data_IF_729495442300
#
_entry.id   IF_729495442300
#
_cell.length_a   1.000
_cell.length_b   1.000
_cell.length_c   1.000
_cell.angle_alpha   90.00
_cell.angle_beta   90.00
_cell.angle_gamma   90.00
#
_symmetry.space_group_name_H-M   'P 1'
#
loop_
_entity.id
_entity.type
_entity.pdbx_description
1 polymer ?
#
# COMPACT_ATOMS: atom_id res chain seq x y z
N UNK A 1 -2.14 5.67 -24.53
CA UNK A 1 -2.23 4.27 -24.27
C UNK A 1 -1.64 4.38 -22.73
N UNK A 2 -2.27 3.82 -21.83
CA UNK A 2 -1.81 3.98 -20.75
C UNK A 2 -1.09 2.90 -20.39
N UNK A 3 0.13 3.03 -20.03
CA UNK A 3 1.50 2.16 -20.12
C UNK A 3 0.66 0.78 -18.90
N UNK A 4 0.55 -0.22 -19.25
CA UNK A 4 -0.35 -1.40 -18.72
C UNK A 4 0.44 -1.71 -17.22
N UNK A 5 1.92 -1.35 -17.06
CA UNK A 5 2.18 -1.02 -15.76
C UNK A 5 1.88 -0.16 -15.06
N UNK A 6 1.37 1.00 -15.41
CA UNK A 6 0.45 2.02 -14.81
C UNK A 6 -0.77 1.45 -14.38
N UNK A 7 -1.49 1.04 -15.07
CA UNK A 7 -2.98 0.55 -14.65
C UNK A 7 -3.18 -0.89 -13.20
N UNK A 8 -1.55 -1.36 -13.85
CA UNK A 8 -1.48 -2.23 -12.38
C UNK A 8 -1.09 -2.06 -10.81
N UNK A 9 -0.27 -0.39 -11.34
CA UNK A 9 -0.17 0.12 -9.97
C UNK A 9 -0.95 0.77 -9.52
N UNK A 10 -1.77 1.73 -10.12
CA UNK A 10 -3.01 1.76 -10.04
C UNK A 10 -3.78 1.15 -9.21
N UNK A 11 -3.96 -0.03 -9.46
CA UNK A 11 -4.84 -0.98 -8.83
C UNK A 11 -4.48 -1.23 -7.79
N UNK A 12 -3.14 -1.48 -7.50
CA UNK A 12 -2.49 -1.88 -6.42
C UNK A 12 -2.31 -0.68 -5.42
N UNK A 13 -2.54 0.44 -5.83
CA UNK A 13 -2.78 1.90 -4.65
C UNK A 13 -4.41 1.81 -4.36
N UNK A 14 -5.29 1.24 -5.30
CA UNK A 14 -6.59 1.39 -5.06
C UNK A 14 -6.86 0.18 -3.88
N UNK A 15 -5.97 -0.97 -4.21
CA UNK A 15 -6.38 -1.84 -2.75
C UNK A 15 -5.69 -1.71 -1.35
N UNK A 16 -4.44 -1.21 -1.25
CA UNK A 16 -4.43 -0.31 0.02
C UNK A 16 -5.04 0.53 0.57
N UNK A 17 -5.46 1.41 -0.56
CA UNK A 17 -6.21 2.58 0.10
C UNK A 17 -7.34 1.56 0.93
N UNK A 18 -8.29 0.47 0.07
CA UNK A 18 -9.29 -0.30 0.72
C UNK A 18 -8.54 -0.79 2.19
N UNK A 19 -7.57 -1.43 2.20
CA UNK A 19 -6.96 -2.57 3.11
C UNK A 19 -6.46 -1.35 4.58
N UNK A 20 -6.63 0.38 4.17
CA UNK A 20 -6.70 1.17 5.10
C UNK A 20 -8.13 1.34 5.73
N UNK A 21 -9.30 1.82 4.88
CA UNK A 21 -10.55 1.69 5.02
C UNK A 21 -10.98 0.94 5.77
N UNK A 22 -10.88 -0.52 5.78
CA UNK A 22 -11.39 -1.92 6.24
C UNK A 22 -10.16 -2.07 7.87
N UNK A 23 -9.01 -1.12 7.85
CA UNK A 23 -8.64 -1.55 9.05
C UNK A 23 -7.58 -3.17 8.58
N UNK A 24 -7.55 -3.54 7.31
CA UNK A 24 -6.86 -4.77 7.50
C UNK A 24 -5.40 -4.80 7.88
N UNK A 25 -5.05 -6.05 8.06
CA UNK A 25 -3.15 -5.80 8.36
C UNK A 25 -2.86 -5.82 6.87
N UNK A 26 -1.65 -5.70 6.62
CA UNK A 26 -0.70 -5.95 5.74
C UNK A 26 0.38 -6.24 6.48
N UNK A 27 1.75 -7.44 5.42
CA UNK A 27 2.35 -7.44 5.95
C UNK A 27 3.84 -6.87 4.93
N UNK A 28 4.67 -6.72 5.74
CA UNK A 28 5.77 -5.80 5.64
C UNK A 28 6.89 -6.41 6.30
N UNK A 29 8.05 -6.73 5.29
CA UNK A 29 8.95 -7.63 6.04
C UNK A 29 8.99 -8.39 6.89
N UNK A 30 8.08 -9.40 6.68
CA UNK A 30 7.28 -10.54 7.40
C UNK A 30 6.46 -10.11 8.88
N UNK A 31 6.69 -8.98 9.13
CA UNK A 31 5.73 -8.71 9.90
C UNK A 31 4.51 -7.55 9.57
N UNK A 32 3.58 -8.29 10.41
CA UNK A 32 2.28 -7.73 10.56
C UNK A 32 1.76 -6.37 10.60
N UNK A 33 1.45 -5.52 10.42
CA UNK A 33 1.49 -3.92 10.51
C UNK A 33 -0.35 -3.42 9.85
N UNK A 34 -0.60 -2.57 10.13
CA UNK A 34 -1.92 -1.61 9.66
C UNK A 34 -1.05 0.03 9.42
N UNK A 35 -1.94 0.14 8.34
CA UNK A 35 -1.82 1.37 7.42
C UNK A 35 -1.88 2.81 7.86
N UNK A 36 -1.41 3.52 8.78
CA UNK A 36 -1.19 4.39 9.49
C UNK A 36 -1.64 5.62 8.42
N UNK A 37 -0.81 5.64 7.36
CA UNK A 37 -1.22 7.02 6.44
C UNK A 37 -1.07 6.55 4.89
N UNK A 38 -1.41 7.30 3.83
CA UNK A 38 -0.98 7.00 2.04
C UNK A 38 -1.14 8.71 2.26
N UNK A 39 0.19 8.75 1.13
CA UNK A 39 0.06 10.27 0.60
C UNK A 39 0.62 10.05 -0.78
N UNK A 40 0.48 10.97 -1.53
CA UNK A 40 1.14 11.08 -3.20
C UNK A 40 1.89 12.86 -2.91
N UNK A 41 2.88 12.77 -3.12
CA UNK A 41 3.77 13.72 -3.25
C UNK A 41 3.55 14.00 -4.76
N UNK A 42 3.89 15.77 -5.23
CA UNK A 42 3.34 16.08 -6.54
C UNK A 42 4.77 15.52 -7.34
N UNK A 43 4.77 14.58 -8.23
CA UNK A 43 5.49 13.72 -9.14
C UNK A 43 6.19 12.73 -9.03
N UNK A 44 5.44 11.94 -8.47
CA UNK A 44 5.40 10.55 -7.54
C UNK A 44 4.51 9.65 -8.97
N UNK A 45 5.32 8.96 -9.11
CA UNK A 45 4.37 7.64 -9.92
C UNK A 45 3.83 6.26 -9.00
N UNK A 46 4.41 6.59 -7.96
CA UNK A 46 3.74 5.75 -7.20
C UNK A 46 2.88 6.29 -5.69
N UNK A 47 2.22 5.86 -4.66
CA UNK A 47 1.85 6.69 -3.92
C UNK A 47 2.82 5.82 -2.75
N UNK A 48 3.11 7.04 -1.62
CA UNK A 48 3.86 6.31 0.04
C UNK A 48 3.04 5.85 0.91
N UNK A 49 3.11 5.26 1.60
CA UNK A 49 2.74 4.37 2.45
C UNK A 49 3.37 4.17 3.94
N UNK A 50 2.74 4.84 4.98
CA UNK A 50 3.10 4.59 6.46
C UNK A 50 2.62 3.64 6.99
N UNK A 51 3.27 2.96 7.84
CA UNK A 51 2.82 2.17 8.93
C UNK A 51 2.56 2.23 10.35
N UNK A 52 2.18 1.76 10.83
CA UNK A 52 1.98 1.60 12.27
C UNK A 52 2.96 1.33 12.88
N UNK A 53 3.69 1.82 13.84
CA UNK A 53 4.80 1.29 14.58
C UNK A 53 6.36 1.41 13.62
N UNK A 54 6.36 1.67 12.23
CA UNK A 54 7.57 2.24 11.30
C UNK A 54 7.85 3.73 11.60
N UNK A 55 8.97 4.18 11.51
CA UNK A 55 9.23 5.37 11.52
C UNK A 55 9.83 5.79 10.16
N UNK A 56 9.64 4.83 8.80
CA UNK A 56 10.37 4.95 7.75
C UNK A 56 9.29 4.68 6.72
N UNK A 57 9.03 5.74 5.51
CA UNK A 57 8.16 5.31 4.83
C UNK A 57 7.94 3.63 4.05
N UNK A 58 7.03 3.08 3.50
CA UNK A 58 6.94 2.29 2.62
C UNK A 58 6.78 2.39 1.30
N UNK A 59 7.17 1.86 0.42
CA UNK A 59 6.61 1.83 -0.95
C UNK A 59 5.34 0.66 -1.26
N UNK A 60 4.49 1.11 -1.96
CA UNK A 60 3.54 -0.32 -2.74
C UNK A 60 3.82 -1.47 -2.97
N UNK A 61 4.73 -1.44 -3.32
CA UNK A 61 5.33 -2.82 -4.20
C UNK A 61 6.56 -3.55 -2.81
N UNK A 62 6.44 -3.16 -1.80
CA UNK A 62 6.92 -3.49 -1.10
C UNK A 62 6.16 -4.12 -0.02
N UNK A 63 4.35 -4.09 0.12
CA UNK A 63 3.75 -4.02 1.18
C UNK A 63 2.92 -5.75 0.18
N UNK A 64 2.77 -6.84 0.80
CA UNK A 64 2.03 -7.88 0.48
C UNK A 64 0.58 -7.82 1.84
N UNK A 65 -0.51 -7.77 1.14
CA UNK A 65 -1.68 -7.38 1.26
C UNK A 65 -2.38 -9.02 2.07
N UNK A 66 -2.74 -9.24 3.26
CA UNK A 66 -3.26 -10.23 3.86
C UNK A 66 -4.42 -10.74 3.28
N UNK A 67 -4.89 -11.50 2.64
CA UNK A 67 -6.21 -11.58 2.26
C UNK A 67 -7.42 -12.03 2.99
N UNK A 68 -8.60 -12.00 3.52
CA UNK A 68 -8.94 -13.08 4.72
C UNK A 68 -8.93 -14.15 3.83
N UNK A 69 -9.40 -15.12 5.08
CA UNK A 69 -9.52 -16.64 4.76
C UNK A 69 -11.16 -16.48 4.42
N UNK A 70 -11.21 -17.52 3.03
CA UNK A 70 -12.40 -17.24 2.15
C UNK A 70 -13.77 -18.15 3.19
#
# INVERSE_FOLDING_TARGET
MADMSQDEADKHDLRLHRAKQLARQVEYRGLLHFIAGLHWHKGDSEMTVYLEGSAEPVRPCELTLVEPPQ
#
